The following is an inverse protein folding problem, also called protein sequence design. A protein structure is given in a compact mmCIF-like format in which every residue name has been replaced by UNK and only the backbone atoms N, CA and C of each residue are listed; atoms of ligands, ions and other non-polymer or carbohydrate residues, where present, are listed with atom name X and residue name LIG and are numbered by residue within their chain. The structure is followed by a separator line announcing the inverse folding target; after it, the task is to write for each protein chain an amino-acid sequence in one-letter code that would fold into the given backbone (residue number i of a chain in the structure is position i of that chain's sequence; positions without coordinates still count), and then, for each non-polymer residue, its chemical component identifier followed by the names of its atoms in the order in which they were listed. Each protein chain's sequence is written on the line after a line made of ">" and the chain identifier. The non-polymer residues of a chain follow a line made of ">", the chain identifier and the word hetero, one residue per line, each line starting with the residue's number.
data_IF_781749698704
#
_entry.id   IF_781749698704
#
_cell.length_a   1.000
_cell.length_b   1.000
_cell.length_c   1.000
_cell.angle_alpha   90.00
_cell.angle_beta   90.00
_cell.angle_gamma   90.00
#
_symmetry.space_group_name_H-M   'P 1'
#
loop_
_entity.id
_entity.type
_entity.pdbx_description
1 polymer ?
#
# COMPACT_ATOMS: atom_id res chain seq x y z
N UNK A 1 11.82 8.93 -4.06
CA UNK A 1 10.15 9.20 -4.22
C UNK A 1 9.57 10.36 -4.16
N UNK A 2 9.61 11.27 -2.74
CA UNK A 2 9.04 12.41 -3.17
C UNK A 2 9.57 13.70 -4.26
N UNK A 3 10.50 14.10 -4.53
CA UNK A 3 10.87 15.14 -5.41
C UNK A 3 9.93 15.40 -6.79
N UNK A 4 9.44 14.09 -7.34
CA UNK A 4 8.39 14.27 -8.65
C UNK A 4 7.11 14.85 -8.62
N UNK A 5 6.51 14.45 -7.15
CA UNK A 5 5.52 15.07 -6.38
C UNK A 5 5.28 16.74 -6.24
N UNK A 6 6.23 17.18 -6.02
CA UNK A 6 6.46 18.49 -6.04
C UNK A 6 6.97 19.21 -6.58
N UNK A 7 7.78 18.78 -7.96
CA UNK A 7 7.91 19.35 -9.04
C UNK A 7 6.51 19.61 -9.85
N UNK A 8 5.45 18.66 -9.72
CA UNK A 8 4.17 18.24 -10.32
C UNK A 8 3.21 19.54 -9.81
N UNK A 9 3.72 19.48 -8.32
CA UNK A 9 2.87 20.26 -7.46
C UNK A 9 2.99 21.77 -7.53
N UNK A 10 4.14 22.12 -8.26
CA UNK A 10 4.53 23.61 -7.99
C UNK A 10 4.41 24.03 -9.28
N UNK A 11 4.04 22.92 -10.85
CA UNK A 11 3.66 23.61 -12.00
C UNK A 11 2.22 23.29 -11.52
N UNK A 12 1.57 22.73 -11.04
CA UNK A 12 -0.32 23.12 -11.02
C UNK A 12 -0.39 24.42 -10.46
N UNK A 13 0.23 24.61 -9.51
CA UNK A 13 0.12 26.00 -8.31
C UNK A 13 0.47 27.01 -9.44
N UNK A 14 1.51 27.07 -9.70
CA UNK A 14 2.08 28.06 -10.41
C UNK A 14 1.35 28.48 -11.41
N UNK A 15 0.22 28.14 -12.30
CA UNK A 15 -0.60 27.78 -13.24
C UNK A 15 -1.81 28.85 -12.55
N UNK A 16 -2.21 28.45 -10.99
CA UNK A 16 -3.78 28.76 -10.99
C UNK A 16 -3.03 30.69 -10.74
N UNK A 17 -1.88 30.85 -9.82
CA UNK A 17 -0.74 31.85 -9.59
C UNK A 17 -0.41 32.78 -10.65
N UNK A 18 -0.02 32.10 -11.53
CA UNK A 18 0.07 33.08 -12.95
C UNK A 18 -0.95 33.53 -13.50
N UNK A 19 -2.12 33.30 -13.63
CA UNK A 19 -3.64 33.54 -14.04
C UNK A 19 -4.05 34.50 -13.53
N UNK A 20 -3.76 34.74 -11.96
CA UNK A 20 -4.21 35.91 -10.88
C UNK A 20 -3.30 37.02 -11.35
N UNK A 21 -1.80 36.88 -11.43
CA UNK A 21 -1.27 37.84 -11.81
C UNK A 21 -1.71 38.90 -13.05
N UNK A 22 -2.10 37.74 -14.06
CA UNK A 22 -2.03 38.26 -15.29
C UNK A 22 -3.70 38.60 -15.58
N UNK A 23 -4.47 38.54 -14.60
CA UNK A 23 -6.01 38.37 -14.64
C UNK A 23 -6.14 38.17 -15.78
N UNK A 24 -5.52 37.03 -16.51
CA UNK A 24 -6.03 36.29 -17.85
C UNK A 24 -5.78 34.93 -17.55
N UNK A 25 -6.68 34.07 -17.76
CA UNK A 25 -6.48 32.75 -18.16
C UNK A 25 -6.16 32.09 -19.09
N UNK A 26 -6.69 32.42 -20.48
CA UNK A 26 -6.30 31.94 -21.32
C UNK A 26 -4.59 32.45 -21.53
N UNK A 27 -4.19 33.41 -21.76
CA UNK A 27 -2.69 33.84 -21.19
C UNK A 27 -1.53 32.65 -20.39
N UNK A 28 -2.32 32.75 -19.32
CA UNK A 28 -1.68 32.50 -18.24
C UNK A 28 -1.44 30.64 -18.82
N UNK A 29 -2.85 30.10 -19.54
CA UNK A 29 -2.45 28.44 -20.12
C UNK A 29 -2.19 28.71 -21.34
N UNK A 30 -1.52 29.74 -22.13
CA UNK A 30 -0.91 29.52 -23.20
C UNK A 30 0.53 29.72 -22.39
N UNK A 31 1.26 30.40 -21.92
CA UNK A 31 2.40 30.54 -21.35
C UNK A 31 2.97 29.59 -20.72
N UNK A 32 2.10 28.35 -20.13
CA UNK A 32 2.20 27.54 -19.23
C UNK A 32 2.39 26.07 -19.95
N UNK A 33 1.89 26.45 -21.51
CA UNK A 33 0.96 24.75 -22.55
C UNK A 33 0.06 23.88 -21.95
N UNK A 34 -0.84 24.49 -21.23
CA UNK A 34 -2.09 23.72 -20.68
C UNK A 34 -3.11 24.14 -21.32
N UNK A 35 -4.30 23.71 -21.40
CA UNK A 35 -5.16 23.98 -21.64
C UNK A 35 -6.18 24.56 -20.80
N UNK A 36 -7.47 24.97 -21.00
CA UNK A 36 -8.48 26.00 -20.04
C UNK A 36 -9.11 25.00 -19.36
N UNK A 37 -9.22 23.34 -20.02
CA UNK A 37 -10.27 22.73 -18.83
C UNK A 37 -9.19 22.47 -17.82
N UNK A 38 -7.87 22.21 -18.30
CA UNK A 38 -7.54 21.54 -17.05
C UNK A 38 -6.95 23.09 -15.94
N UNK A 39 -6.74 24.00 -16.14
CA UNK A 39 -7.08 24.69 -15.40
C UNK A 39 -8.25 25.20 -14.21
N UNK A 40 -9.75 24.86 -15.05
CA UNK A 40 -10.71 24.81 -14.09
C UNK A 40 -10.91 23.79 -13.29
N UNK A 41 -10.09 22.39 -13.49
CA UNK A 41 -10.15 21.46 -13.36
C UNK A 41 -9.25 21.70 -11.91
N UNK A 42 -8.15 22.75 -12.05
CA UNK A 42 -7.63 22.94 -10.51
C UNK A 42 -7.77 23.84 -9.98
N UNK A 43 -8.46 24.60 -10.45
CA UNK A 43 -9.53 25.94 -9.54
C UNK A 43 -10.54 25.41 -8.58
N UNK A 44 -10.86 24.24 -9.34
CA UNK A 44 -12.48 23.52 -8.53
C UNK A 44 -11.55 22.58 -7.68
N UNK A 45 -10.50 21.71 -8.08
CA UNK A 45 -9.69 21.01 -6.53
C UNK A 45 -9.50 21.62 -5.65
N UNK A 46 -8.94 23.26 -6.04
CA UNK A 46 -8.56 24.10 -5.15
C UNK A 46 -9.28 24.67 -4.04
N UNK A 47 -10.44 24.91 -4.81
CA UNK A 47 -11.71 25.58 -4.13
C UNK A 47 -12.97 24.47 -3.37
N UNK A 48 -12.10 22.87 -3.40
CA UNK A 48 -12.63 21.90 -2.64
C UNK A 48 -11.77 21.43 -1.33
N UNK A 49 -10.74 21.79 -1.51
CA UNK A 49 -10.04 21.04 -0.52
C UNK A 49 -8.63 21.43 -0.38
N UNK A 50 -8.42 22.72 -1.24
CA UNK A 50 -7.21 23.59 -0.71
C UNK A 50 -5.79 23.24 -2.29
N UNK A 51 -4.62 23.70 -1.45
CA UNK A 51 -3.60 23.07 -2.62
C UNK A 51 -3.67 21.43 -2.46
N UNK A 52 -3.39 20.77 -1.08
CA UNK A 52 -3.81 19.71 -0.88
C UNK A 52 -4.74 18.90 -1.96
N UNK A 53 -5.38 19.30 -2.47
CA UNK A 53 -5.95 18.22 -3.39
C UNK A 53 -5.83 18.25 -4.83
N UNK A 54 -4.43 19.32 -5.61
CA UNK A 54 -3.67 19.38 -6.39
C UNK A 54 -2.69 17.91 -6.53
N UNK A 55 -2.41 17.15 -5.13
CA UNK A 55 -1.90 15.86 -5.28
C UNK A 55 -2.34 14.63 -6.15
N UNK A 56 -1.41 14.35 -6.73
CA UNK A 56 -1.71 13.13 -8.00
C UNK A 56 -2.51 11.95 -6.65
N UNK A 57 -3.80 12.25 -6.44
CA UNK A 57 -3.86 10.44 -6.45
C UNK A 57 -4.13 9.48 -7.17
N UNK A 58 -3.32 8.57 -6.59
CA UNK A 58 -3.20 7.57 -7.55
C UNK A 58 -4.35 7.09 -8.28
N UNK A 59 -4.42 6.72 -9.70
CA UNK A 59 -6.02 6.20 -10.19
C UNK A 59 -6.39 4.77 -10.30
N UNK A 60 -5.32 4.16 -9.82
CA UNK A 60 -5.34 2.84 -9.73
C UNK A 60 -5.61 2.67 -7.74
N UNK A 61 -7.17 2.00 -7.60
CA UNK A 61 -7.82 1.47 -6.89
C UNK A 61 -7.58 -0.07 -6.64
N UNK A 62 -7.29 -0.80 -5.61
CA UNK A 62 -7.51 -2.02 -5.17
C UNK A 62 -8.62 -2.67 -5.72
N UNK A 63 -8.61 -3.81 -6.54
CA UNK A 63 -10.48 -4.33 -6.96
C UNK A 63 -10.74 -5.39 -6.05
N UNK A 64 -11.53 -5.13 -5.02
CA UNK A 64 -12.01 -5.94 -4.41
C UNK A 64 -12.45 -7.38 -4.68
N UNK A 65 -12.96 -7.52 -6.03
CA UNK A 65 -13.52 -8.94 -6.61
C UNK A 65 -12.24 -9.49 -7.00
N UNK A 66 -11.52 -9.24 -7.05
CA UNK A 66 -10.33 -9.60 -7.74
C UNK A 66 -9.42 -10.31 -6.08
N UNK A 67 -9.91 -10.11 -5.18
CA UNK A 67 -8.91 -10.83 -3.85
C UNK A 67 -9.46 -12.15 -3.96
N UNK A 68 -8.64 -12.98 -3.17
CA UNK A 68 -8.79 -14.41 -2.55
C UNK A 68 -9.30 -13.86 -1.61
N UNK A 69 -10.15 -15.32 -1.17
CA UNK A 69 -10.96 -15.27 -0.52
C UNK A 69 -10.33 -15.08 0.88
N UNK A 70 -10.59 -14.89 2.26
CA UNK A 70 -10.53 -14.36 3.53
C UNK A 70 -9.43 -16.18 3.83
N UNK A 71 -10.24 -17.04 4.02
CA UNK A 71 -9.30 -18.51 4.70
C UNK A 71 -8.26 -18.00 4.22
N UNK A 72 -8.02 -18.83 2.71
CA UNK A 72 -6.84 -19.07 1.76
C UNK A 72 -5.97 -17.52 1.60
N UNK A 73 -6.34 -16.53 2.32
CA UNK A 73 -5.38 -15.16 2.63
C UNK A 73 -4.59 -15.49 3.71
N UNK A 74 -5.70 -15.67 4.72
CA UNK A 74 -5.21 -16.10 6.20
C UNK A 74 -4.32 -17.34 6.00
N UNK A 75 -4.18 -18.52 5.63
CA UNK A 75 -3.44 -19.32 5.42
C UNK A 75 -1.72 -19.27 4.78
N UNK A 76 -2.19 -18.73 3.44
CA UNK A 76 -0.71 -17.93 2.57
C UNK A 76 0.13 -16.98 4.22
N UNK A 77 -0.73 -16.91 4.11
CA UNK A 77 -0.02 -15.20 5.47
C UNK A 77 0.58 -16.10 6.05
N UNK A 78 -0.22 -17.20 6.85
CA UNK A 78 0.65 -17.84 8.43
C UNK A 78 1.80 -18.63 7.67
N UNK A 79 1.31 -19.58 6.90
CA UNK A 79 2.64 -20.32 5.87
C UNK A 79 3.69 -19.72 6.10
N UNK A 80 3.65 -17.94 5.30
CA UNK A 80 4.83 -17.44 4.67
C UNK A 80 5.85 -16.80 6.07
N UNK A 81 5.12 -16.59 7.27
CA UNK A 81 5.67 -16.45 8.56
C UNK A 81 5.79 -17.70 9.21
N UNK A 82 5.74 -18.90 9.06
CA UNK A 82 6.15 -20.45 9.51
C UNK A 82 8.20 -20.28 8.72
N UNK A 83 7.13 -20.40 7.10
CA UNK A 83 8.42 -20.51 6.26
C UNK A 83 8.67 -19.70 5.53
N UNK A 84 9.63 -18.49 5.96
CA UNK A 84 10.24 -17.45 5.57
C UNK A 84 11.15 -17.47 4.42
N UNK A 85 11.87 -18.15 4.42
CA UNK A 85 12.48 -18.67 2.92
C UNK A 85 12.08 -19.10 1.79
N UNK A 86 10.80 -19.67 2.10
CA UNK A 86 9.96 -20.26 1.29
C UNK A 86 9.56 -19.44 -0.33
N UNK A 87 10.04 -19.34 -1.23
CA UNK A 87 9.69 -18.42 -2.75
C UNK A 87 8.05 -18.77 -2.98
N UNK A 88 7.28 -17.94 -3.92
CA UNK A 88 6.46 -17.91 -4.10
C UNK A 88 6.07 -19.57 -4.91
N UNK A 89 6.72 -19.79 -5.75
CA UNK A 89 6.63 -21.26 -6.40
C UNK A 89 6.60 -22.50 -4.89
N UNK A 90 7.62 -22.54 -4.33
CA UNK A 90 7.91 -23.36 -2.83
C UNK A 90 5.92 -23.20 -2.33
N UNK A 91 5.82 -21.78 -1.94
CA UNK A 91 4.50 -21.54 -1.21
C UNK A 91 3.28 -22.78 -1.46
N UNK A 92 2.96 -22.03 -3.02
CA UNK A 92 2.46 -23.01 -3.74
C UNK A 92 2.30 -24.48 -3.85
N UNK A 93 3.47 -24.98 -3.89
CA UNK A 93 3.64 -26.48 -3.95
C UNK A 93 3.15 -27.20 -2.64
N UNK A 94 3.20 -26.88 -1.13
CA UNK A 94 3.06 -27.31 -0.41
C UNK A 94 1.43 -26.90 0.09
N UNK A 95 1.06 -25.59 -0.60
CA UNK A 95 -0.44 -25.32 -0.24
C UNK A 95 -1.22 -26.28 -1.19
N UNK A 96 -0.65 -27.04 -2.18
CA UNK A 96 -1.75 -27.62 -3.04
C UNK A 96 -1.59 -28.85 -2.75
N UNK A 97 -0.52 -29.29 -2.06
CA UNK A 97 -0.18 -30.65 -0.89
C UNK A 97 -1.43 -30.72 -0.35
N UNK A 98 -2.02 -29.47 0.41
CA UNK A 98 -3.23 -29.12 1.33
C UNK A 98 -4.41 -29.18 1.10
N UNK A 99 -4.65 -29.40 -0.55
CA UNK A 99 -5.57 -29.63 -1.27
C UNK A 99 -6.07 -27.25 -1.48
N UNK A 100 -5.06 -26.59 -1.47
CA UNK A 100 -5.55 -25.04 -1.63
C UNK A 100 -4.85 -24.88 -2.49
N UNK A 101 -5.82 -23.69 -3.98
CA UNK A 101 -4.98 -23.67 -5.18
C UNK A 101 -5.16 -21.69 -5.45
N UNK A 102 -3.40 -22.00 -4.91
CA UNK A 102 -3.98 -20.56 -5.47
C UNK A 102 -2.25 -19.97 -7.00
N UNK A 103 -2.27 -19.32 -7.77
CA UNK A 103 -1.83 -19.18 -8.30
C UNK A 103 -0.50 -17.63 -7.71
N UNK A 104 0.60 -17.95 -8.01
CA UNK A 104 2.47 -17.35 -7.71
C UNK A 104 1.55 -15.69 -7.60
N UNK A 105 0.83 -15.31 -8.97
CA UNK A 105 0.90 -13.98 -8.93
C UNK A 105 0.21 -13.50 -7.39
N UNK A 106 -0.79 -14.84 -7.13
CA UNK A 106 -1.84 -14.20 -6.00
C UNK A 106 -1.42 -13.95 -4.54
N UNK A 107 0.05 -15.32 -4.69
CA UNK A 107 0.41 -15.44 -3.17
C UNK A 107 1.51 -13.80 -3.49
N UNK A 108 2.25 -13.59 -4.29
CA UNK A 108 2.74 -12.19 -4.30
C UNK A 108 1.86 -11.05 -3.92
N UNK A 109 0.28 -10.99 -4.85
CA UNK A 109 -0.66 -10.13 -3.67
C UNK A 109 -0.44 -10.32 -2.86
N UNK A 110 -1.00 -11.06 -1.89
CA UNK A 110 -1.35 -11.41 -0.91
C UNK A 110 -0.06 -11.20 0.19
N UNK A 111 1.41 -11.60 -0.59
CA UNK A 111 1.97 -11.11 0.74
C UNK A 111 2.65 -8.91 0.73
N UNK A 112 1.99 -8.52 -0.66
CA UNK A 112 2.15 -6.98 -0.93
C UNK A 112 1.79 -6.41 0.26
N UNK A 113 0.00 -6.69 -0.04
CA UNK A 113 -0.98 -6.35 0.95
C UNK A 113 -0.64 -6.57 2.71
N UNK A 114 -0.01 -7.61 3.02
CA UNK A 114 0.77 -8.33 4.36
C UNK A 114 2.07 -7.13 4.75
N UNK A 115 2.52 -6.50 3.85
CA UNK A 115 3.99 -6.26 4.20
C UNK A 115 5.43 -6.96 4.08
N UNK A 116 4.77 -8.43 3.79
CA UNK A 116 5.40 -9.55 3.89
C UNK A 116 6.17 -10.03 2.46
N UNK A 117 6.32 -8.97 1.88
CA UNK A 117 6.97 -9.50 0.05
C UNK A 117 8.17 -9.07 0.18
N UNK A 118 9.50 -8.82 0.86
CA UNK A 118 10.58 -9.44 1.46
C UNK A 118 10.77 -10.36 1.88
N UNK A 119 12.11 -11.10 1.86
CA UNK A 119 12.58 -11.94 3.12
C UNK A 119 12.83 -11.41 4.59
N UNK A 120 13.49 -10.23 4.12
CA UNK A 120 13.34 -9.72 5.83
C UNK A 120 12.31 -9.79 6.27
N UNK A 121 10.81 -8.72 5.98
CA UNK A 121 9.43 -8.56 6.49
C UNK A 121 9.13 -10.07 6.96
N UNK A 122 8.91 -11.32 6.23
CA UNK A 122 8.79 -12.25 6.72
C UNK A 122 9.77 -12.65 7.73
N UNK A 123 10.86 -12.75 7.91
CA UNK A 123 11.39 -12.95 9.07
C UNK A 123 11.43 -12.52 10.10
N UNK A 124 11.36 -11.01 10.20
CA UNK A 124 11.09 -10.01 11.41
C UNK A 124 10.02 -10.39 11.74
N UNK A 125 8.53 -10.74 10.64
CA UNK A 125 7.62 -11.04 11.86
C UNK A 125 7.40 -12.53 12.36
N UNK A 126 8.39 -13.42 11.47
CA UNK A 126 8.69 -14.81 12.59
C UNK A 126 9.06 -14.22 13.90
N UNK A 127 10.15 -13.46 14.01
CA UNK A 127 10.75 -13.33 15.22
C UNK A 127 9.50 -12.98 15.71
N UNK A 128 8.93 -12.07 15.53
CA UNK A 128 7.82 -11.01 16.58
C UNK A 128 7.15 -11.98 16.67
N UNK A 129 6.59 -13.17 15.84
CA UNK A 129 5.50 -14.01 16.59
C UNK A 129 5.90 -14.75 17.65
N UNK A 130 7.52 -15.31 17.08
CA UNK A 130 8.28 -16.28 18.41
C UNK A 130 8.53 -15.63 19.45
N UNK A 131 8.56 -13.97 19.47
CA UNK A 131 8.58 -13.32 20.96
C UNK A 131 7.24 -13.84 21.90
N UNK A 132 6.67 -13.29 21.63
CA UNK A 132 4.79 -13.47 21.77
C UNK A 132 4.46 -14.76 22.17
N UNK A 133 5.24 -15.48 21.91
CA UNK A 133 4.56 -17.24 22.85
C UNK A 133 5.34 -17.08 23.52
N UNK A 134 6.90 -16.37 23.62
CA UNK A 134 7.54 -16.77 24.35
C UNK A 134 7.18 -16.63 25.48
N UNK A 135 6.57 -15.14 25.47
CA UNK A 135 5.68 -14.06 26.83
C UNK A 135 4.52 -14.96 27.35
N UNK A 136 3.75 -15.40 26.22
CA UNK A 136 2.53 -16.08 26.61
C UNK A 136 2.77 -17.30 27.47
N UNK A 137 3.84 -17.86 27.18
CA UNK A 137 4.04 -19.28 27.63
C UNK A 137 5.04 -18.80 29.19
N UNK A 138 5.98 -17.81 29.14
CA UNK A 138 6.11 -17.56 30.54
C UNK A 138 4.85 -16.75 31.51
N UNK A 139 3.78 -15.75 31.23
CA UNK A 139 3.10 -15.78 31.88
C UNK A 139 2.01 -16.89 32.66
N UNK A 140 1.76 -17.88 31.40
CA UNK A 140 1.07 -19.15 32.30
C UNK A 140 1.65 -20.08 32.87
N UNK A 141 2.89 -19.49 32.96
CA UNK A 141 4.40 -20.60 33.63
C UNK A 141 3.78 -19.88 34.86
N UNK A 142 3.66 -18.85 34.84
CA UNK A 142 4.14 -18.33 36.08
C UNK A 142 2.35 -18.02 36.95
N UNK A 143 1.59 -17.94 36.36
CA UNK A 143 0.10 -18.25 36.78
C UNK A 143 -0.12 -19.55 37.58
N UNK A 144 0.52 -20.77 36.82
CA UNK A 144 0.30 -21.55 36.83
C UNK A 144 1.33 -22.28 38.17
N UNK A 145 2.31 -21.76 38.88
CA UNK A 145 3.13 -22.09 39.87
C UNK A 145 2.81 -20.98 40.59
N UNK A 146 1.59 -19.99 40.56
CA UNK A 146 1.25 -19.25 41.73
C UNK A 146 0.35 -19.65 42.33
N UNK A 147 -0.60 -20.69 41.97
CA UNK A 147 -2.21 -20.97 42.06
C UNK A 147 -1.42 -22.66 42.89
N UNK A 148 -0.40 -22.69 43.40
CA UNK A 148 0.11 -24.05 44.05
C UNK A 148 0.51 -23.63 45.28
#
# INVERSE_FOLDING_TARGET
>A
MLDNNVKIIKHKVGLINLAEELGNVSKACKVMGLSRDTFYRYKSAVEAGGVEALFDRTRRKPNHKNRVEEAIELVVKDYAVEYPAHGQLRTINELRKKGIFVSPSGVRSVWLRHQLASFKDRRLRQIHRRQMVFVNDSTKRFYRNFIK
#
